data_IF_102299219109
#
_entry.id   IF_102299219109
#
_cell.length_a   1.000
_cell.length_b   1.000
_cell.length_c   1.000
_cell.angle_alpha   90.00
_cell.angle_beta   90.00
_cell.angle_gamma   90.00
#
_symmetry.space_group_name_H-M   'P 1'
#
loop_
_entity.id
_entity.type
_entity.pdbx_description
1 polymer ?
#
# COMPACT_ATOMS: atom_id res chain seq x y z
N UNK A 1 -59.12 12.45 -5.47
CA UNK A 1 -57.77 12.21 -6.03
C UNK A 1 -56.65 12.18 -4.96
N UNK A 2 -56.33 10.60 -4.37
CA UNK A 2 -55.16 10.51 -3.64
C UNK A 2 -54.29 10.21 -4.51
N UNK A 3 -53.08 10.86 -4.53
CA UNK A 3 -51.48 10.83 -4.84
C UNK A 3 -51.05 9.46 -4.70
N UNK A 4 -51.11 8.52 -5.58
CA UNK A 4 -50.12 7.37 -5.03
C UNK A 4 -48.89 7.60 -4.25
N UNK A 5 -48.07 6.51 -3.36
CA UNK A 5 -46.86 6.26 -2.43
C UNK A 5 -46.29 5.78 -3.70
N UNK A 6 -44.86 7.07 -3.57
CA UNK A 6 -43.54 6.58 -4.41
C UNK A 6 -42.46 5.53 -3.66
N UNK A 7 -43.24 4.76 -2.54
CA UNK A 7 -42.20 3.85 -2.15
C UNK A 7 -42.35 2.37 -2.92
N UNK A 8 -41.97 2.25 -3.76
CA UNK A 8 -40.98 0.87 -4.01
C UNK A 8 -40.58 1.03 -5.45
N UNK A 9 -39.66 1.05 -5.79
CA UNK A 9 -38.72 1.00 -7.17
C UNK A 9 -37.35 1.36 -7.08
N UNK A 10 -36.35 0.74 -5.78
CA UNK A 10 -35.03 1.04 -6.27
C UNK A 10 -34.55 -0.47 -5.84
N UNK A 11 -34.83 -1.67 -5.91
CA UNK A 11 -33.91 -3.13 -5.54
C UNK A 11 -34.12 -3.60 -6.87
N UNK A 12 -33.77 -3.24 -7.92
CA UNK A 12 -33.42 -4.47 -9.49
C UNK A 12 -32.20 -3.52 -10.07
N UNK A 13 -31.20 -2.79 -9.65
CA UNK A 13 -30.37 -2.32 -10.72
C UNK A 13 -29.14 -3.67 -10.36
N UNK A 14 -28.83 -4.26 -11.98
CA UNK A 14 -27.28 -5.16 -11.55
C UNK A 14 -26.02 -4.42 -10.96
N UNK A 15 -25.91 -4.76 -10.29
CA UNK A 15 -24.46 -4.16 -10.33
C UNK A 15 -23.94 -4.43 -11.29
N UNK A 16 -23.54 -3.19 -11.61
CA UNK A 16 -22.23 -3.15 -12.42
C UNK A 16 -21.53 -3.89 -12.04
N UNK A 17 -20.64 -4.56 -13.12
CA UNK A 17 -19.52 -5.49 -12.92
C UNK A 17 -18.67 -4.27 -13.21
N UNK A 18 -17.87 -3.53 -12.41
CA UNK A 18 -16.74 -2.36 -12.59
C UNK A 18 -15.90 -3.02 -13.51
N UNK A 19 -15.85 -2.77 -14.91
CA UNK A 19 -14.33 -3.25 -15.36
C UNK A 19 -12.82 -2.87 -14.60
N UNK A 20 -12.50 -4.12 -14.68
CA UNK A 20 -11.05 -4.23 -14.33
C UNK A 20 -10.20 -3.37 -14.96
N UNK A 21 -10.00 -2.24 -14.17
CA UNK A 21 -9.35 -1.08 -14.71
C UNK A 21 -7.31 -1.38 -14.19
N UNK A 22 -6.71 -1.77 -14.93
CA UNK A 22 -5.31 -2.25 -15.47
C UNK A 22 -4.85 -0.66 -14.82
N UNK A 23 -4.28 -0.57 -13.37
CA UNK A 23 -3.92 0.32 -12.92
C UNK A 23 -2.43 0.18 -13.05
N UNK A 24 -1.87 1.07 -13.15
CA UNK A 24 -0.01 0.86 -14.11
C UNK A 24 0.71 0.64 -12.89
N UNK A 25 1.43 -0.16 -12.84
CA UNK A 25 2.30 -0.83 -11.83
C UNK A 25 3.71 0.04 -12.33
N UNK A 26 4.63 0.31 -11.21
CA UNK A 26 5.94 -0.04 -11.27
C UNK A 26 6.78 -1.53 -11.77
N UNK A 27 7.31 -2.07 -12.37
CA UNK A 27 8.25 -2.73 -12.52
C UNK A 27 8.61 -3.17 -11.13
N UNK A 28 8.59 -4.16 -10.59
CA UNK A 28 9.10 -4.59 -9.21
C UNK A 28 10.90 -4.47 -9.38
N UNK A 29 11.20 -4.39 -10.22
CA UNK A 29 12.61 -3.89 -10.55
C UNK A 29 13.67 -2.65 -9.75
N UNK A 30 12.53 -1.94 -10.14
CA UNK A 30 12.19 -0.37 -9.94
C UNK A 30 12.26 0.20 -8.70
N UNK A 31 11.65 -0.91 -8.28
CA UNK A 31 10.98 -0.18 -6.72
C UNK A 31 12.47 0.04 -5.45
N UNK A 32 12.82 -0.67 -6.00
CA UNK A 32 14.33 0.06 -4.87
C UNK A 32 14.91 1.21 -4.97
N UNK A 33 15.07 1.37 -6.52
CA UNK A 33 15.09 3.00 -7.06
C UNK A 33 14.23 4.30 -6.57
N UNK A 34 13.14 3.77 -6.47
CA UNK A 34 12.09 4.42 -6.43
C UNK A 34 11.92 4.78 -5.16
N UNK A 35 12.02 3.86 -4.18
CA UNK A 35 12.03 3.96 -2.91
C UNK A 35 13.44 5.01 -2.20
N UNK A 36 14.55 4.99 -2.99
CA UNK A 36 15.86 5.87 -2.61
C UNK A 36 15.48 7.30 -2.94
N UNK A 37 15.06 7.36 -4.22
CA UNK A 37 14.45 8.67 -4.66
C UNK A 37 13.31 9.17 -3.40
N UNK A 38 12.64 8.56 -2.77
CA UNK A 38 11.40 8.62 -1.93
C UNK A 38 12.50 9.28 -0.37
N UNK A 39 13.23 8.40 -0.30
CA UNK A 39 14.22 9.05 0.78
C UNK A 39 14.77 10.49 0.62
N UNK A 40 15.08 10.91 -0.85
CA UNK A 40 16.04 11.93 -0.74
C UNK A 40 15.12 13.28 -0.84
N UNK A 41 14.11 13.28 0.25
CA UNK A 41 13.34 14.52 0.43
C UNK A 41 12.41 13.93 1.64
N UNK A 42 12.30 15.23 2.48
CA UNK A 42 11.81 14.74 3.80
C UNK A 42 9.92 15.57 3.90
N UNK A 43 9.10 14.48 3.46
CA UNK A 43 7.72 14.79 3.60
C UNK A 43 7.22 13.95 3.85
N UNK A 44 5.59 13.99 4.97
CA UNK A 44 5.26 12.95 5.19
C UNK A 44 4.18 12.51 4.37
N UNK A 45 4.26 13.19 2.75
CA UNK A 45 3.94 12.18 1.68
C UNK A 45 4.41 11.37 1.08
N UNK A 46 5.71 11.70 1.07
CA UNK A 46 6.57 10.36 0.71
C UNK A 46 6.73 9.60 1.65
N UNK A 47 6.99 9.91 3.16
CA UNK A 47 6.36 8.48 4.30
C UNK A 47 5.25 7.95 3.86
N UNK A 48 4.25 8.05 3.74
CA UNK A 48 3.11 7.39 3.40
C UNK A 48 2.87 6.53 1.84
N UNK A 49 3.74 7.04 1.27
CA UNK A 49 3.56 6.65 0.18
C UNK A 49 4.74 5.10 -0.15
N UNK A 50 5.77 5.55 0.96
CA UNK A 50 6.91 4.49 1.07
C UNK A 50 5.86 3.25 1.84
N UNK A 51 5.31 3.86 3.42
CA UNK A 51 4.67 3.43 4.13
C UNK A 51 3.91 1.73 3.06
N UNK A 52 3.07 2.70 1.85
CA UNK A 52 2.19 2.08 1.06
C UNK A 52 2.65 0.76 0.37
N UNK A 53 3.64 1.34 -0.25
CA UNK A 53 4.55 0.00 -0.89
C UNK A 53 5.32 -0.35 0.12
N UNK A 54 5.57 -0.22 1.06
CA UNK A 54 6.50 -1.87 2.06
C UNK A 54 5.23 -2.38 3.01
N UNK A 55 3.84 -2.18 2.82
CA UNK A 55 2.61 -2.68 3.44
C UNK A 55 1.70 -3.04 2.39
N UNK A 56 2.29 -3.11 1.12
CA UNK A 56 1.44 -3.45 0.34
C UNK A 56 -0.17 -2.76 0.08
N UNK A 57 -1.02 -2.15 1.03
CA UNK A 57 -1.95 -1.17 1.36
C UNK A 57 -2.32 -0.53 0.56
N UNK A 58 -3.65 -0.51 0.48
CA UNK A 58 -4.23 1.00 -0.29
C UNK A 58 -4.15 2.10 0.29
N UNK A 59 -4.42 2.72 -0.75
CA UNK A 59 -4.05 4.57 -0.32
C UNK A 59 -4.96 4.71 0.68
N UNK A 60 -6.48 4.64 0.99
CA UNK A 60 -7.31 4.93 1.68
C UNK A 60 -6.62 3.91 3.21
N UNK A 61 -6.26 2.93 3.29
CA UNK A 61 -5.47 2.04 4.35
C UNK A 61 -4.57 3.13 5.08
N UNK A 62 -3.77 3.60 4.09
CA UNK A 62 -2.36 4.16 4.81
C UNK A 62 -3.01 5.57 5.28
N UNK A 63 -3.30 6.45 4.39
CA UNK A 63 -4.13 8.28 4.57
C UNK A 63 -4.68 7.72 6.16
N UNK A 64 -5.71 6.84 6.04
CA UNK A 64 -6.05 7.37 7.78
C UNK A 64 -5.37 5.89 8.36
N UNK A 65 -4.31 5.37 8.48
CA UNK A 65 -3.67 4.62 9.29
C UNK A 65 -4.00 5.89 10.68
N UNK A 66 -3.73 4.84 12.51
CA UNK A 66 -4.13 5.31 13.59
C UNK A 66 -3.05 5.35 14.35
N UNK A 67 -2.49 5.44 15.30
CA UNK A 67 -1.31 5.31 15.80
C UNK A 67 -1.41 4.22 16.93
N UNK A 68 -2.81 4.14 17.26
CA UNK A 68 -3.40 2.83 18.38
C UNK A 68 -3.88 1.63 17.55
N UNK A 69 -3.61 1.77 16.31
CA UNK A 69 -3.13 0.80 15.37
C UNK A 69 -1.93 -0.04 15.04
N UNK A 70 -1.11 0.45 15.49
CA UNK A 70 0.11 0.15 15.73
C UNK A 70 0.97 -0.06 16.70
N UNK A 71 1.29 -1.36 16.80
CA UNK A 71 2.06 -2.34 17.70
C UNK A 71 3.44 -2.81 17.30
N UNK A 72 4.21 -1.25 17.92
CA UNK A 72 5.73 -1.92 17.75
C UNK A 72 6.78 -3.25 18.57
N UNK A 73 5.68 -3.51 19.91
CA UNK A 73 6.15 -4.27 20.01
C UNK A 73 6.39 -6.13 19.38
N UNK A 74 5.22 -6.19 19.13
CA UNK A 74 4.45 -7.05 18.27
C UNK A 74 5.21 -6.61 16.51
N UNK A 75 5.30 -5.79 16.47
CA UNK A 75 5.79 -5.31 14.79
C UNK A 75 4.44 -5.23 13.99
N UNK A 76 2.89 -5.38 14.88
CA UNK A 76 2.02 -5.10 13.88
C UNK A 76 1.33 -4.00 13.70
N UNK A 77 0.50 -3.94 12.13
CA UNK A 77 -0.48 -2.69 12.21
C UNK A 77 -1.72 -3.54 12.06
N UNK A 78 -2.66 -2.86 13.17
CA UNK A 78 -4.07 -3.90 12.57
C UNK A 78 -5.23 -2.79 12.28
N UNK A 79 -5.82 -3.19 10.88
CA UNK A 79 -6.69 -2.02 10.25
C UNK A 79 -8.34 -2.87 10.53
N UNK A 80 -9.06 -1.80 11.36
CA UNK A 80 -10.09 -2.38 12.06
C UNK A 80 -11.21 -2.61 10.66
N UNK A 81 -12.02 -3.74 10.82
CA UNK A 81 -13.01 -3.95 9.77
C UNK A 81 -13.66 -2.92 9.39
N UNK A 82 -14.03 -2.00 9.78
CA UNK A 82 -14.75 -0.57 9.27
C UNK A 82 -13.96 0.06 8.13
N UNK A 83 -12.48 -0.01 8.11
CA UNK A 83 -11.73 0.64 7.33
C UNK A 83 -11.45 -0.55 6.27
N UNK A 84 -12.13 -1.36 6.13
CA UNK A 84 -11.82 -2.49 5.02
C UNK A 84 -12.29 -2.69 4.08
N UNK A 85 -12.42 -2.92 2.75
CA UNK A 85 -13.38 -3.12 1.76
C UNK A 85 -14.10 -4.63 1.66
N UNK A 86 -13.37 -5.40 2.81
CA UNK A 86 -14.15 -7.23 2.70
C UNK A 86 -14.64 -7.14 4.36
N UNK A 87 -14.58 -6.36 4.70
CA UNK A 87 -15.52 -6.19 6.08
C UNK A 87 -14.91 -6.92 7.42
N UNK A 88 -13.25 -6.88 7.01
CA UNK A 88 -12.85 -7.78 7.95
C UNK A 88 -11.66 -7.04 8.58
N UNK A 89 -11.23 -7.44 9.78
CA UNK A 89 -9.70 -6.69 10.36
C UNK A 89 -9.00 -7.50 9.36
N UNK A 90 -7.67 -6.44 9.05
CA UNK A 90 -6.60 -6.91 8.30
C UNK A 90 -5.28 -6.44 9.51
N UNK A 91 -4.95 -7.82 9.84
CA UNK A 91 -3.44 -7.97 10.62
C UNK A 91 -2.48 -7.95 9.95
N UNK A 92 -1.22 -6.73 9.78
CA UNK A 92 -0.29 -6.50 8.82
C UNK A 92 1.00 -6.73 9.82
N UNK A 93 1.96 -7.65 9.56
CA UNK A 93 3.15 -7.84 10.01
C UNK A 93 3.93 -6.42 9.40
N UNK A 94 4.76 -5.67 10.46
CA UNK A 94 5.87 -4.95 10.13
C UNK A 94 7.11 -5.40 9.76
N UNK A 95 7.69 -4.90 9.13
CA UNK A 95 9.05 -5.34 8.50
C UNK A 95 9.75 -4.17 9.34
N UNK A 96 11.05 -4.27 9.44
CA UNK A 96 12.12 -3.92 10.05
C UNK A 96 12.26 -2.17 9.93
N UNK A 97 11.89 -2.24 8.08
CA UNK A 97 12.04 -0.82 7.57
C UNK A 97 10.56 -0.18 7.50
N UNK A 98 9.87 -1.20 7.64
CA UNK A 98 8.37 -0.60 8.11
C UNK A 98 8.11 0.16 9.25
N UNK A 99 8.84 -0.65 10.39
CA UNK A 99 8.92 0.21 11.79
C UNK A 99 9.99 1.34 11.67
N UNK A 100 10.72 1.48 10.85
CA UNK A 100 11.44 2.74 10.56
C UNK A 100 10.59 3.94 10.45
N UNK A 101 10.09 3.67 9.46
CA UNK A 101 9.47 4.64 8.38
C UNK A 101 8.49 5.31 9.60
N UNK A 102 7.17 4.23 9.95
CA UNK A 102 6.22 4.48 11.05
C UNK A 102 7.39 5.43 12.41
N UNK A 103 7.97 5.11 12.70
CA UNK A 103 8.80 5.87 13.57
C UNK A 103 9.58 7.57 13.17
N UNK A 104 10.13 7.48 12.13
CA UNK A 104 10.03 8.60 11.51
C UNK A 104 8.89 9.89 11.54
N UNK A 105 7.97 8.79 10.86
CA UNK A 105 6.58 9.83 11.05
C UNK A 105 6.57 9.92 12.38
N UNK A 106 6.77 9.73 13.28
CA UNK A 106 6.49 10.11 14.87
C UNK A 106 6.51 11.69 15.04
N UNK A 107 7.39 12.41 14.20
CA UNK A 107 7.80 13.32 14.35
C UNK A 107 6.86 14.86 13.60
N UNK A 108 5.91 14.37 13.05
CA UNK A 108 5.03 14.93 12.10
C UNK A 108 3.49 15.08 13.04
N UNK A 109 3.70 13.92 14.41
CA UNK A 109 2.42 13.92 14.83
C UNK A 109 1.71 15.01 15.33
N UNK A 110 0.30 15.47 15.23
CA UNK A 110 -0.11 16.36 16.20
C UNK A 110 -0.93 15.82 17.17
N UNK A 111 -0.77 17.14 18.12
CA UNK A 111 -1.56 16.69 19.61
C UNK A 111 -2.70 16.47 19.94
N UNK A 112 -3.74 17.03 18.63
CA UNK A 112 -5.15 16.54 18.89
C UNK A 112 -5.38 15.99 17.90
N UNK A 113 -4.32 14.77 16.88
CA UNK A 113 -4.88 13.54 15.93
C UNK A 113 -3.93 12.54 16.37
N UNK A 114 -4.85 11.88 16.05
CA UNK A 114 -4.37 10.58 15.88
C UNK A 114 -3.33 9.84 14.90
N UNK A 115 -3.55 10.25 13.57
CA UNK A 115 -3.43 9.94 12.50
C UNK A 115 -1.62 9.76 12.28
N UNK A 116 -1.43 9.01 12.16
CA UNK A 116 0.29 8.77 11.59
C UNK A 116 0.94 9.40 10.41
N UNK A 117 -0.09 9.74 9.59
CA UNK A 117 0.47 10.34 8.43
C UNK A 117 -0.60 11.62 8.27
N UNK A 118 -0.56 12.94 8.78
CA UNK A 118 -1.84 13.92 8.61
C UNK A 118 -1.13 14.75 8.05
N UNK A 119 -2.71 15.29 7.19
CA UNK A 119 -2.96 16.21 5.98
C UNK A 119 -2.31 17.60 6.37
N UNK A 120 -2.69 18.56 5.22
CA UNK A 120 -2.54 20.23 5.71
C UNK A 120 -3.20 20.64 6.45
N UNK A 121 -4.53 19.90 6.70
CA UNK A 121 -5.86 20.34 7.85
C UNK A 121 -5.79 19.37 8.91
N UNK A 122 -5.60 20.32 10.52
CA UNK A 122 -5.41 19.69 11.47
C UNK A 122 -6.70 18.34 11.47
N UNK A 123 -6.01 17.37 12.01
CA UNK A 123 -7.20 15.92 12.16
C UNK A 123 -7.66 15.62 10.97
N UNK A 124 -7.32 15.66 9.55
CA UNK A 124 -7.66 15.19 8.36
C UNK A 124 -6.31 14.70 8.06
N UNK A 125 -6.90 13.44 7.26
CA UNK A 125 -5.69 12.65 6.59
C UNK A 125 -4.81 13.34 5.18
N UNK A 126 -3.75 12.63 5.01
CA UNK A 126 -3.58 12.99 3.37
C UNK A 126 -4.52 13.40 2.52
N UNK A 127 -4.72 13.99 1.41
CA UNK A 127 -5.51 12.98 0.14
C UNK A 127 -4.81 12.23 -0.48
N UNK A 128 -5.55 11.60 -1.23
CA UNK A 128 -5.33 10.64 -2.33
C UNK A 128 -4.47 11.22 -3.26
N UNK A 129 -5.18 12.38 -4.00
CA UNK A 129 -3.89 13.39 -4.69
C UNK A 129 -2.56 13.54 -4.32
N UNK A 130 -2.35 13.64 -3.44
CA UNK A 130 -1.19 13.62 -2.13
C UNK A 130 0.05 12.74 -2.55
N UNK A 131 -0.08 11.22 -3.14
CA UNK A 131 0.31 10.21 -3.10
C UNK A 131 0.36 10.20 -4.75
N UNK A 132 -0.25 10.11 -5.44
CA UNK A 132 -0.61 10.67 -6.93
C UNK A 132 0.47 11.64 -7.58
N UNK A 133 0.21 12.70 -6.80
CA UNK A 133 0.79 13.44 -7.23
C UNK A 133 2.91 13.92 -7.05
N UNK A 134 3.08 13.08 -5.97
CA UNK A 134 4.60 11.99 -6.16
C UNK A 134 5.16 11.29 -7.09
N UNK A 135 3.82 10.33 -7.47
CA UNK A 135 4.18 9.54 -8.60
C UNK A 135 4.63 10.43 -10.11
N UNK A 136 3.61 11.02 -10.21
CA UNK A 136 3.89 11.93 -11.50
C UNK A 136 4.67 13.17 -11.05
N UNK A 137 5.85 13.51 -10.35
CA UNK A 137 6.66 13.99 -10.03
C UNK A 137 7.95 13.32 -9.97
N UNK A 138 8.00 12.25 -9.50
CA UNK A 138 8.79 11.34 -10.13
C UNK A 138 9.30 10.82 -11.42
N UNK A 139 8.12 11.25 -12.84
CA UNK A 139 7.77 10.36 -13.99
C UNK A 139 7.74 9.64 -13.86
N UNK A 140 7.37 8.42 -12.90
CA UNK A 140 7.08 6.89 -13.24
C UNK A 140 5.69 6.90 -13.95
N UNK A 141 5.73 5.77 -14.83
CA UNK A 141 4.38 4.95 -14.97
C UNK A 141 3.47 4.25 -14.11
N UNK A 142 3.31 5.28 -12.68
CA UNK A 142 2.86 3.80 -12.10
C UNK A 142 1.55 5.30 -11.26
N UNK A 143 0.77 4.61 -10.46
CA UNK A 143 -0.43 4.75 -9.25
C UNK A 143 -0.31 4.31 -7.99
N UNK A 144 -0.34 5.26 -7.26
CA UNK A 144 0.03 4.34 -5.60
C UNK A 144 -0.59 3.19 -5.41
N UNK A 145 -2.09 2.71 -6.18
CA UNK A 145 -2.57 1.40 -5.93
C UNK A 145 -1.40 0.41 -7.00
N UNK A 146 -1.19 0.69 -7.93
CA UNK A 146 -0.46 0.05 -8.86
C UNK A 146 0.69 -0.80 -8.53
N UNK A 147 1.40 -0.17 -7.06
CA UNK A 147 2.26 -1.22 -6.07
C UNK A 147 2.02 -2.05 -5.26
N UNK A 148 1.14 -2.33 -5.55
CA UNK A 148 0.23 -3.68 -5.14
C UNK A 148 0.78 -5.01 -6.00
N UNK A 149 0.38 -4.49 -7.49
CA UNK A 149 1.07 -5.16 -8.65
C UNK A 149 2.52 -5.48 -8.72
N UNK A 150 3.16 -4.63 -8.00
CA UNK A 150 4.75 -4.94 -8.19
C UNK A 150 5.15 -5.29 -7.05
N UNK A 151 4.03 -5.74 -6.26
CA UNK A 151 4.10 -6.87 -4.88
C UNK A 151 3.79 -7.86 -5.37
N UNK A 152 2.94 -8.53 -5.85
CA UNK A 152 2.28 -9.66 -6.11
C UNK A 152 3.34 -10.02 -7.35
N UNK A 153 3.60 -9.61 -8.11
CA UNK A 153 4.63 -9.86 -9.49
C UNK A 153 6.00 -10.03 -8.57
N UNK A 154 6.67 -9.34 -7.78
CA UNK A 154 7.84 -9.92 -6.79
C UNK A 154 7.93 -11.36 -6.43
N UNK A 155 6.44 -11.40 -5.89
CA UNK A 155 6.27 -12.79 -5.10
C UNK A 155 6.08 -13.85 -6.11
N UNK A 156 5.39 -13.58 -7.13
CA UNK A 156 5.21 -14.51 -8.14
C UNK A 156 6.65 -14.98 -8.84
N UNK A 157 7.77 -13.64 -9.17
CA UNK A 157 8.77 -14.25 -9.80
C UNK A 157 10.05 -14.37 -9.22
N UNK A 158 10.15 -13.88 -8.20
CA UNK A 158 11.89 -13.87 -7.43
C UNK A 158 11.74 -14.73 -6.05
N UNK A 159 10.41 -14.97 -5.85
CA UNK A 159 10.28 -16.29 -4.49
C UNK A 159 9.62 -17.21 -4.54
N UNK A 160 9.55 -17.64 -3.39
CA UNK A 160 9.02 -19.36 -3.61
C UNK A 160 7.82 -19.17 -2.42
N UNK A 161 7.17 -18.03 -1.57
CA UNK A 161 6.43 -18.27 -1.02
C UNK A 161 5.00 -18.27 -1.75
N UNK A 162 4.02 -18.54 -0.81
CA UNK A 162 2.86 -19.70 -1.69
C UNK A 162 1.85 -17.89 -1.95
N UNK A 163 2.01 -18.06 -3.24
CA UNK A 163 0.27 -17.18 -3.70
C UNK A 163 -0.65 -16.96 -2.62
N UNK A 164 -1.04 -17.63 -1.93
CA UNK A 164 -1.89 -17.66 -0.94
C UNK A 164 -1.37 -16.51 0.01
N UNK A 165 -0.25 -16.87 0.53
CA UNK A 165 0.12 -15.75 1.45
C UNK A 165 0.47 -14.21 0.93
N UNK A 166 0.60 -13.95 -0.25
CA UNK A 166 0.81 -13.00 -0.75
C UNK A 166 -0.54 -12.08 -0.98
N UNK A 167 -1.75 -13.08 -1.79
CA UNK A 167 -3.36 -12.55 -1.33
C UNK A 167 -4.03 -12.20 -0.10
N UNK A 168 -3.22 -13.11 1.05
CA UNK A 168 -4.12 -12.85 2.17
C UNK A 168 -2.90 -11.38 2.56
N UNK A 169 -1.97 -10.98 2.50
CA UNK A 169 -0.77 -10.12 2.63
C UNK A 169 -1.93 -8.39 1.84
N UNK A 170 -2.63 -8.98 0.59
CA UNK A 170 -3.16 -8.19 0.03
C UNK A 170 -4.50 -8.04 0.84
N UNK A 171 -5.02 -8.54 1.56
CA UNK A 171 -6.08 -8.96 2.19
C UNK A 171 -7.57 -9.15 0.97
N UNK A 172 -7.08 -10.35 -0.15
CA UNK A 172 -7.72 -10.20 -1.14
C UNK A 172 -8.34 -11.55 -0.18
N UNK A 173 -10.11 -11.88 -0.66
CA UNK A 173 -10.28 -13.25 -0.31
C UNK A 173 -10.27 -14.04 -1.29
N UNK A 174 -9.49 -15.66 -0.41
CA UNK A 174 -9.16 -16.55 -0.60
C UNK A 174 -10.35 -17.68 -1.33
N UNK A 175 -10.42 -17.72 -2.39
CA UNK A 175 -11.57 -18.81 -2.77
C UNK A 175 -11.58 -20.33 -2.56
N UNK A 176 -11.41 -20.84 -1.45
CA UNK A 176 -12.57 -21.92 -0.96
C UNK A 176 -12.66 -21.83 0.27
N UNK A 177 -14.05 -21.98 0.84
CA UNK A 177 -14.65 -22.65 1.80
C UNK A 177 -13.88 -23.31 2.64
N UNK A 178 -13.21 -24.47 2.29
CA UNK A 178 -12.53 -25.60 3.26
C UNK A 178 -11.57 -25.30 3.53
N UNK A 179 -10.28 -24.62 2.95
CA UNK A 179 -9.28 -23.73 3.22
C UNK A 179 -9.32 -22.52 4.43
N UNK A 180 -10.52 -21.90 4.34
CA UNK A 180 -10.57 -21.01 5.02
C UNK A 180 -10.93 -21.89 6.32
N UNK A 181 -11.43 -22.81 6.97
CA UNK A 181 -12.14 -23.53 8.14
C UNK A 181 -10.08 -24.15 8.71
N UNK A 182 -8.99 -23.95 7.77
CA UNK A 182 -7.76 -24.45 8.31
C UNK A 182 -6.95 -23.27 8.70
N UNK A 183 -7.13 -22.40 8.14
CA UNK A 183 -6.63 -21.07 8.51
C UNK A 183 -6.73 -19.85 9.84
N UNK A 184 -6.60 -21.30 10.83
CA UNK A 184 -7.24 -20.76 12.20
C UNK A 184 -5.75 -19.62 12.88
N UNK A 185 -4.85 -19.62 12.23
CA UNK A 185 -4.52 -18.27 12.95
C UNK A 185 -3.63 -17.36 11.80
N UNK A 186 -4.04 -16.96 10.51
CA UNK A 186 -3.84 -15.99 9.37
C UNK A 186 -2.67 -16.16 8.95
N UNK A 187 -2.49 -16.94 9.21
CA UNK A 187 -0.82 -17.70 8.63
C UNK A 187 0.10 -16.10 9.05
N UNK A 188 0.33 -15.72 9.88
CA UNK A 188 0.64 -14.48 10.50
C UNK A 188 2.09 -14.68 10.59
N UNK A 189 2.72 -15.49 11.28
CA UNK A 189 4.10 -15.89 11.07
C UNK A 189 5.24 -16.05 9.70
N UNK A 190 4.07 -16.57 8.76
CA UNK A 190 4.25 -16.87 6.75
C UNK A 190 4.31 -15.47 6.23
N UNK A 191 3.49 -15.09 6.99
CA UNK A 191 3.44 -13.57 6.17
C UNK A 191 4.29 -12.62 7.34
N UNK A 192 4.96 -12.03 8.42
CA UNK A 192 5.92 -12.03 8.97
C UNK A 192 7.57 -12.15 7.55
N UNK A 193 7.64 -13.34 7.67
CA UNK A 193 8.47 -13.58 6.74
C UNK A 193 8.69 -13.04 5.40
N UNK A 194 7.52 -13.20 5.01
CA UNK A 194 7.36 -12.54 3.46
C UNK A 194 7.33 -10.84 3.70
N UNK A 195 7.27 -10.12 4.85
CA UNK A 195 6.63 -9.08 4.86
C UNK A 195 8.22 -8.44 4.77
N UNK A 196 8.90 -9.13 5.94
CA UNK A 196 10.63 -8.78 5.62
C UNK A 196 11.33 -9.05 4.95
N UNK A 197 11.14 -10.07 4.07
CA UNK A 197 11.71 -10.16 2.93
C UNK A 197 11.21 -9.05 1.87
N UNK A 198 10.25 -8.47 2.01
CA UNK A 198 9.62 -7.50 1.05
C UNK A 198 9.82 -6.60 1.39
N UNK A 199 10.70 -5.86 2.91
CA UNK A 199 11.04 -4.70 3.02
C UNK A 199 12.30 -4.85 2.66
N UNK A 200 13.37 -6.09 3.03
CA UNK A 200 14.58 -6.24 2.66
C UNK A 200 15.04 -5.75 1.24
N UNK A 201 14.01 -6.44 0.26
CA UNK A 201 14.37 -6.40 -1.21
C UNK A 201 13.96 -4.95 -1.56
N UNK A 202 12.76 -4.16 -1.16
CA UNK A 202 12.28 -2.94 -1.08
C UNK A 202 13.90 -1.95 -0.83
N UNK A 203 14.18 -2.15 0.20
CA UNK A 203 15.19 -0.91 0.60
C UNK A 203 16.73 -1.68 0.42
N UNK A 204 17.31 -2.18 -0.68
CA UNK A 204 18.40 -3.07 -0.72
C UNK A 204 19.39 -1.71 -1.50
N UNK A 205 20.26 -1.64 -1.30
CA UNK A 205 21.50 -0.74 -1.94
C UNK A 205 21.85 -1.48 -2.62
N UNK A 206 21.43 -0.83 -4.40
CA UNK A 206 22.46 -1.77 -6.02
C UNK A 206 23.66 -1.23 -5.34
N UNK A 207 24.80 -2.53 -5.19
CA UNK A 207 25.94 -2.10 -5.35
C UNK A 207 25.99 -1.37 -7.02
N UNK A 208 26.54 0.22 -6.59
CA UNK A 208 26.76 1.06 -7.77
C UNK A 208 27.93 0.44 -8.45
N UNK A 209 28.10 0.32 -9.54
CA UNK A 209 29.21 -0.40 -10.59
C UNK A 209 29.49 1.26 -10.88
N UNK A 210 30.99 1.52 -10.11
CA UNK A 210 31.38 2.74 -10.57
C UNK A 210 31.80 2.74 -12.56
N UNK A 211 30.56 3.22 -13.07
CA UNK A 211 30.92 3.07 -14.86
C UNK A 211 29.90 4.22 -15.31
N UNK A 212 28.26 4.34 -14.66
CA UNK A 212 27.42 4.86 -15.47
C UNK A 212 26.62 6.23 -14.51
N UNK A 213 27.28 7.09 -15.02
CA UNK A 213 26.91 8.12 -14.42
C UNK A 213 25.54 9.50 -14.67
N UNK A 214 24.90 8.05 -15.34
CA UNK A 214 23.14 8.17 -14.68
C UNK A 214 22.61 7.98 -13.88
N UNK A 215 21.56 9.10 -13.50
CA UNK A 215 21.01 9.43 -12.36
C UNK A 215 19.37 8.18 -12.32
N UNK A 216 19.59 7.32 -10.80
CA UNK A 216 18.72 5.97 -10.85
C UNK A 216 17.22 6.11 -11.78
N UNK A 217 16.57 7.19 -11.94
CA UNK A 217 15.37 8.05 -12.48
C UNK A 217 15.03 7.91 -13.53
N UNK A 218 16.85 7.77 -14.72
CA UNK A 218 16.82 8.21 -16.15
C UNK A 218 16.26 7.06 -16.66
N UNK A 219 15.97 5.93 -15.87
CA UNK A 219 15.77 4.12 -16.48
C UNK A 219 13.96 4.30 -16.73
N UNK A 220 13.64 4.60 -15.96
CA UNK A 220 11.65 4.53 -15.12
C UNK A 220 10.76 5.59 -16.27
N UNK A 221 11.78 6.53 -16.84
CA UNK A 221 11.22 7.64 -17.20
C UNK A 221 10.08 6.85 -18.66
N UNK A 222 9.36 6.98 -18.82
CA UNK A 222 8.32 6.27 -19.92
C UNK A 222 8.81 7.81 -20.97
N UNK A 223 8.78 6.67 -22.01
CA UNK A 223 9.14 7.64 -23.42
C UNK A 223 8.29 8.71 -23.74
N UNK A 224 6.92 8.59 -23.27
CA UNK A 224 5.49 9.34 -24.28
C UNK A 224 5.38 10.52 -23.73
N UNK A 225 6.22 10.75 -22.74
CA UNK A 225 5.95 12.41 -21.75
C UNK A 225 6.66 13.06 -22.20
N UNK A 226 6.51 13.85 -23.52
CA UNK A 226 6.94 15.04 -23.90
C UNK A 226 5.28 15.54 -24.34
N UNK A 227 5.13 17.02 -24.39
CA UNK A 227 4.14 18.24 -24.77
C UNK A 227 3.79 18.10 -25.67
#
# INVERSE_FOLDING_TARGET
TLPLPLAAMDKSLPKAKTKTVHHTALPYAEVPAFLTYLRSGDSIGRLALTALILTATRSGEIRSASWDEIDFENKLWTIPAERMKAGREHVIPLSSQMCHVFKLAQGYREARSQLVFPGQRAGKPLSDMTLTKICRDARIAAVPHGFRSSFRDWVAEETQFDGDIAEMALAHTIGNKVEAAYRRGNLLEKRRILMEAWGAYCCQEKCRDEGNESSPIELARSPEAEP
#
